data_IF_722976688783
#
_entry.id   IF_722976688783
#
_cell.length_a   1.000
_cell.length_b   1.000
_cell.length_c   1.000
_cell.angle_alpha   90.00
_cell.angle_beta   90.00
_cell.angle_gamma   90.00
#
_symmetry.space_group_name_H-M   'P 1'
#
loop_
_entity.id
_entity.type
_entity.pdbx_description
1 polymer ?
#
# COMPACT_ATOMS: atom_id res chain seq x y z
N UNK A 1 24.77 -0.73 7.35
CA UNK A 1 24.51 -2.57 7.99
C UNK A 1 22.93 -1.88 8.75
N UNK A 2 22.02 -2.46 7.97
CA UNK A 2 20.40 -2.10 8.54
C UNK A 2 20.22 -2.92 9.89
N UNK A 3 20.07 -1.89 10.64
CA UNK A 3 19.93 -2.28 12.40
C UNK A 3 18.60 -3.03 12.57
N UNK A 4 18.85 -3.90 13.09
CA UNK A 4 17.59 -4.92 13.24
C UNK A 4 15.62 -4.38 12.88
N UNK A 5 16.25 -5.22 11.25
CA UNK A 5 14.53 -4.69 10.86
C UNK A 5 13.79 -5.99 11.15
N UNK A 6 12.65 -5.84 11.29
CA UNK A 6 11.74 -7.26 11.08
C UNK A 6 10.72 -7.43 12.79
N UNK A 7 9.59 -7.19 12.94
CA UNK A 7 8.36 -7.26 13.52
C UNK A 7 8.25 -8.60 13.34
N UNK A 8 8.07 -8.33 11.84
CA UNK A 8 7.32 -9.61 10.90
C UNK A 8 7.96 -10.72 10.91
N UNK A 9 9.33 -11.03 11.48
CA UNK A 9 10.23 -11.66 11.61
C UNK A 9 10.85 -12.21 13.15
N UNK A 10 10.55 -11.38 13.71
CA UNK A 10 9.79 -11.63 15.62
C UNK A 10 9.03 -11.96 15.63
N UNK A 11 7.97 -12.23 14.95
CA UNK A 11 6.33 -13.16 14.42
C UNK A 11 7.54 -14.56 14.55
N UNK A 12 6.48 -15.45 14.85
CA UNK A 12 7.37 -17.13 14.60
C UNK A 12 6.72 -17.90 13.38
N UNK A 13 6.85 -18.53 12.91
CA UNK A 13 7.15 -18.82 11.41
C UNK A 13 5.89 -19.45 10.62
N UNK A 14 4.58 -19.72 12.02
CA UNK A 14 3.52 -19.87 11.73
C UNK A 14 2.47 -18.73 11.64
N UNK A 15 3.08 -17.93 12.73
CA UNK A 15 2.58 -16.47 12.40
C UNK A 15 2.47 -15.60 11.02
N UNK A 16 4.40 -15.59 10.66
CA UNK A 16 4.50 -14.94 10.04
C UNK A 16 3.44 -15.70 8.34
N UNK A 17 3.46 -16.85 8.37
CA UNK A 17 3.32 -17.48 7.14
C UNK A 17 1.45 -17.45 7.26
N UNK A 18 0.98 -16.98 8.34
CA UNK A 18 -0.16 -16.60 8.70
C UNK A 18 -0.90 -15.76 7.89
N UNK A 19 -0.24 -14.42 8.41
CA UNK A 19 0.12 -13.33 7.50
C UNK A 19 0.54 -12.80 6.05
N UNK A 20 1.25 -14.10 5.60
CA UNK A 20 1.84 -13.67 4.04
C UNK A 20 0.68 -14.32 3.82
N UNK A 21 0.17 -15.61 3.99
CA UNK A 21 -1.05 -16.53 3.18
C UNK A 21 -2.50 -15.50 3.47
N UNK A 22 -3.23 -15.14 4.52
CA UNK A 22 -3.83 -14.51 3.84
C UNK A 22 -3.80 -12.86 3.28
N UNK A 23 -2.67 -12.19 3.12
CA UNK A 23 -2.73 -11.78 2.15
C UNK A 23 -2.73 -12.36 1.04
N UNK A 24 -2.05 -13.31 0.61
CA UNK A 24 -2.19 -14.03 -0.66
C UNK A 24 -3.43 -14.05 -1.16
N UNK A 25 -4.45 -14.73 -0.20
CA UNK A 25 -5.90 -15.31 -0.44
C UNK A 25 -6.74 -14.14 -0.47
N UNK A 26 -6.48 -12.74 0.00
CA UNK A 26 -7.35 -11.41 -0.18
C UNK A 26 -6.82 -10.89 -1.73
N UNK A 27 -5.00 -11.09 -1.99
CA UNK A 27 -5.01 -10.73 -3.61
C UNK A 27 -5.87 -11.44 -4.38
N UNK A 28 -5.93 -12.73 -4.38
CA UNK A 28 -6.57 -13.66 -5.10
C UNK A 28 -7.99 -13.64 -5.26
N UNK A 29 -8.78 -12.96 -4.01
CA UNK A 29 -10.27 -13.24 -3.79
C UNK A 29 -10.07 -11.74 -4.49
N UNK A 30 -9.73 -10.48 -4.56
CA UNK A 30 -9.78 -9.38 -5.05
C UNK A 30 -9.73 -9.29 -6.90
N UNK A 31 -8.45 -10.62 -7.37
CA UNK A 31 -8.67 -10.46 -8.65
C UNK A 31 -9.72 -11.79 -9.28
N UNK A 32 -10.24 -12.11 -8.81
CA UNK A 32 -11.37 -13.65 -8.75
C UNK A 32 -12.55 -12.62 -8.99
N UNK A 33 -12.76 -11.63 -8.00
CA UNK A 33 -14.21 -11.00 -8.22
C UNK A 33 -14.17 -9.81 -9.12
N UNK A 34 -12.82 -9.38 -9.40
CA UNK A 34 -12.79 -8.68 -11.03
C UNK A 34 -12.36 -9.40 -12.15
N UNK A 35 -12.37 -10.50 -12.26
CA UNK A 35 -11.98 -10.88 -13.18
C UNK A 35 -13.74 -11.76 -13.72
N UNK A 36 -14.63 -11.85 -12.25
CA UNK A 36 -16.11 -11.90 -12.78
C UNK A 36 -16.88 -11.13 -13.39
N UNK A 37 -16.47 -9.91 -12.84
CA UNK A 37 -17.27 -8.61 -12.88
C UNK A 37 -16.52 -7.95 -14.63
N UNK A 38 -15.77 -8.53 -15.24
CA UNK A 38 -15.13 -8.27 -16.52
C UNK A 38 -14.36 -7.11 -16.20
N UNK A 39 -14.02 -6.70 -15.11
CA UNK A 39 -12.86 -5.62 -15.11
C UNK A 39 -11.62 -6.02 -15.44
N UNK A 40 -11.19 -6.33 -16.84
CA UNK A 40 -9.53 -6.67 -17.11
C UNK A 40 -8.59 -5.56 -17.11
N UNK A 41 -7.49 -5.37 -16.33
CA UNK A 41 -7.03 -3.90 -16.62
C UNK A 41 -6.71 -2.93 -17.64
N UNK A 42 -7.40 -1.96 -17.39
CA UNK A 42 -8.03 -0.78 -18.10
C UNK A 42 -6.55 0.24 -17.16
N UNK A 43 -5.59 0.05 -18.12
CA UNK A 43 -4.70 1.87 -17.90
C UNK A 43 -5.29 2.84 -18.17
N UNK A 44 -5.70 3.97 -17.40
CA UNK A 44 -6.26 4.59 -17.57
C UNK A 44 -5.98 5.66 -19.00
N UNK A 45 -6.19 5.56 -19.93
CA UNK A 45 -5.71 6.28 -20.97
C UNK A 45 -7.21 6.62 -21.55
N UNK A 46 -7.65 7.63 -20.66
CA UNK A 46 -8.61 8.39 -21.16
C UNK A 46 -8.81 9.96 -21.45
N UNK A 47 -8.56 9.77 -22.77
CA UNK A 47 -8.86 10.40 -24.00
C UNK A 47 -9.50 9.68 -24.94
N UNK A 48 -11.12 10.23 -25.64
CA UNK A 48 -10.91 9.47 -26.63
C UNK A 48 -12.51 8.63 -27.08
N UNK A 49 -13.30 8.16 -26.31
CA UNK A 49 -14.21 7.87 -27.47
C UNK A 49 -15.74 7.95 -26.65
N UNK A 50 -16.88 8.10 -28.00
CA UNK A 50 -18.17 8.71 -27.31
C UNK A 50 -19.00 6.99 -27.59
N UNK A 51 -20.05 7.19 -26.94
CA UNK A 51 -20.71 6.11 -26.21
C UNK A 51 -20.51 5.01 -25.15
N UNK A 52 -21.13 5.89 -23.76
CA UNK A 52 -21.38 5.52 -22.98
C UNK A 52 -22.83 4.87 -23.05
N UNK A 53 -22.73 3.31 -22.46
CA UNK A 53 -24.68 2.85 -22.16
C UNK A 53 -25.03 3.11 -20.57
N UNK A 54 -25.85 3.42 -20.51
CA UNK A 54 -26.21 3.58 -19.20
C UNK A 54 -26.99 2.35 -18.42
N UNK A 55 -26.96 2.83 -16.84
CA UNK A 55 -27.40 1.79 -15.95
C UNK A 55 -28.09 0.30 -16.36
N UNK A 56 -27.35 -0.56 -15.78
CA UNK A 56 -27.81 -1.77 -15.82
C UNK A 56 -28.36 -1.84 -14.25
N UNK A 57 -29.47 -2.31 -13.88
CA UNK A 57 -30.16 -2.78 -13.03
C UNK A 57 -30.55 -3.90 -12.62
N UNK A 58 -30.11 -4.17 -10.98
CA UNK A 58 -30.31 -5.46 -10.02
C UNK A 58 -31.08 -6.42 -10.10
N UNK A 59 -32.12 -6.25 -11.46
CA UNK A 59 -33.24 -7.08 -11.13
C UNK A 59 -33.25 -7.88 -12.33
N UNK A 60 -32.49 -8.12 -12.90
CA UNK A 60 -32.03 -8.60 -13.65
C UNK A 60 -31.25 -10.28 -13.66
N UNK A 61 -30.50 -10.19 -12.46
CA UNK A 61 -29.72 -10.91 -11.24
C UNK A 61 -30.40 -12.18 -10.70
N UNK A 62 -31.98 -11.60 -10.14
CA UNK A 62 -32.70 -12.30 -9.02
C UNK A 62 -34.01 -13.42 -9.95
N UNK A 63 -34.31 -13.58 -11.52
CA UNK A 63 -34.66 -14.09 -12.25
C UNK A 63 -33.72 -15.08 -12.88
N UNK A 64 -32.51 -15.11 -13.18
CA UNK A 64 -31.68 -15.72 -13.00
C UNK A 64 -31.15 -16.76 -11.98
N UNK A 65 -31.21 -16.60 -11.11
CA UNK A 65 -31.42 -17.48 -10.11
C UNK A 65 -32.48 -18.48 -9.44
N UNK A 66 -33.48 -18.21 -10.18
CA UNK A 66 -34.59 -19.12 -10.00
C UNK A 66 -34.49 -20.08 -11.23
N UNK A 67 -34.71 -21.69 -10.52
CA UNK A 67 -34.20 -22.78 -10.89
C UNK A 67 -34.52 -22.85 -12.44
N UNK A 68 -34.51 -23.58 -13.47
CA UNK A 68 -34.67 -23.93 -14.19
C UNK A 68 -33.87 -24.90 -15.21
N UNK A 69 -33.36 -26.32 -15.18
CA UNK A 69 -32.34 -26.62 -16.59
C UNK A 69 -32.82 -26.40 -17.67
N UNK A 70 -32.67 -26.49 -18.64
CA UNK A 70 -32.60 -26.98 -20.35
C UNK A 70 -31.37 -27.70 -20.52
N UNK A 71 -32.11 -29.00 -20.99
CA UNK A 71 -31.23 -30.23 -21.37
C UNK A 71 -30.60 -29.53 -22.48
N UNK A 72 -29.30 -30.25 -22.88
CA UNK A 72 -28.31 -30.34 -23.18
C UNK A 72 -28.19 -30.30 -25.10
N UNK A 73 -27.04 -29.56 -24.85
CA UNK A 73 -26.76 -29.76 -26.80
C UNK A 73 -25.27 -29.56 -26.77
N UNK A 74 -24.19 -30.35 -27.26
CA UNK A 74 -22.90 -30.35 -27.55
C UNK A 74 -22.66 -29.00 -28.04
N UNK A 75 -21.55 -28.34 -27.82
CA UNK A 75 -21.34 -27.36 -28.51
C UNK A 75 -19.85 -27.96 -29.28
N UNK A 76 -19.82 -27.97 -30.60
CA UNK A 76 -18.24 -28.20 -31.49
C UNK A 76 -17.89 -26.64 -31.17
N UNK A 77 -16.29 -27.24 -30.54
CA UNK A 77 -15.18 -26.39 -30.55
C UNK A 77 -14.52 -25.32 -32.18
N UNK A 78 -14.46 -24.89 -32.39
CA UNK A 78 -14.17 -24.03 -33.61
C UNK A 78 -12.81 -23.52 -33.86
N UNK A 79 -11.82 -24.99 -33.17
CA UNK A 79 -10.76 -25.00 -32.39
C UNK A 79 -9.77 -25.08 -33.69
N UNK A 80 -9.13 -24.38 -34.69
CA UNK A 80 -8.09 -25.49 -35.62
C UNK A 80 -6.37 -25.12 -35.18
N UNK A 81 -6.42 -26.14 -34.29
CA UNK A 81 -4.58 -26.00 -33.64
C UNK A 81 -4.57 -27.97 -33.59
N UNK A 82 -3.68 -28.36 -34.12
CA UNK A 82 -3.24 -29.88 -33.59
C UNK A 82 -2.30 -30.06 -32.48
N UNK A 83 -2.95 -30.43 -31.42
CA UNK A 83 -1.96 -30.32 -30.19
C UNK A 83 -2.32 -32.31 -29.30
N UNK A 84 -1.63 -32.56 -29.18
CA UNK A 84 -2.06 -34.15 -28.21
C UNK A 84 -2.18 -34.11 -27.01
N UNK A 85 -3.25 -33.64 -26.73
CA UNK A 85 -3.76 -33.63 -25.31
C UNK A 85 -4.94 -35.11 -25.08
N UNK A 86 -4.67 -35.81 -25.86
CA UNK A 86 -6.12 -37.02 -25.89
C UNK A 86 -4.82 -37.87 -26.25
N UNK A 87 -4.15 -38.63 -25.19
CA UNK A 87 -3.78 -39.83 -25.23
C UNK A 87 -3.66 -40.28 -23.74
N UNK A 88 -4.44 -41.04 -23.19
CA UNK A 88 -4.38 -41.14 -21.63
C UNK A 88 -3.32 -43.09 -21.64
N UNK A 89 -3.11 -43.30 -20.92
CA UNK A 89 -3.38 -44.69 -19.82
C UNK A 89 -1.78 -44.99 -19.24
N UNK A 90 -1.37 -45.25 -18.21
CA UNK A 90 -0.99 -46.22 -17.95
C UNK A 90 0.60 -46.68 -17.79
N UNK A 91 1.18 -47.41 -16.47
CA UNK A 91 2.08 -48.25 -16.20
C UNK A 91 3.43 -48.37 -16.39
N UNK A 92 3.95 -48.66 -15.44
CA UNK A 92 5.15 -49.16 -15.34
C UNK A 92 6.80 -48.57 -14.24
N UNK A 93 6.95 -49.47 -13.46
CA UNK A 93 8.33 -49.32 -12.61
C UNK A 93 9.26 -49.51 -12.66
N UNK A 94 10.50 -48.94 -12.36
CA UNK A 94 11.70 -49.79 -11.87
C UNK A 94 13.05 -48.77 -12.34
N UNK A 95 13.66 -48.76 -11.28
CA UNK A 95 15.24 -48.68 -10.94
C UNK A 95 15.91 -47.58 -11.24
N UNK A 96 17.01 -47.20 -10.56
CA UNK A 96 17.62 -48.06 -9.18
C UNK A 96 19.26 -47.11 -9.60
N UNK A 97 19.98 -46.94 -8.62
CA UNK A 97 21.74 -46.57 -8.64
C UNK A 97 21.89 -45.18 -8.74
N UNK A 98 22.02 -44.01 -7.48
CA UNK A 98 23.40 -43.93 -6.58
C UNK A 98 24.51 -43.15 -7.51
N UNK A 99 25.25 -43.11 -6.47
CA UNK A 99 26.94 -42.27 -6.61
C UNK A 99 26.89 -40.81 -6.53
N UNK A 100 26.79 -39.67 -6.00
CA UNK A 100 28.01 -39.63 -4.61
C UNK A 100 28.41 -38.24 -4.40
N UNK A 101 28.88 -37.92 -3.33
CA UNK A 101 29.62 -37.25 -2.66
C UNK A 101 30.28 -36.08 -3.30
N UNK A 102 30.49 -34.53 -3.36
CA UNK A 102 31.48 -34.02 -3.30
C UNK A 102 31.83 -32.74 -2.14
N UNK A 103 32.41 -32.44 -1.26
CA UNK A 103 32.20 -31.29 0.05
C UNK A 103 33.36 -30.33 -0.41
N UNK A 104 32.71 -29.07 0.22
CA UNK A 104 33.35 -28.15 0.70
C UNK A 104 34.56 -27.65 0.09
N UNK A 105 34.92 -26.19 0.00
CA UNK A 105 35.85 -25.15 0.26
C UNK A 105 35.20 -24.20 0.94
N UNK A 106 36.22 -24.16 2.27
CA UNK A 106 35.93 -23.21 3.35
C UNK A 106 36.73 -22.10 2.71
N UNK A 107 36.30 -20.58 3.11
CA UNK A 107 37.54 -19.40 2.87
C UNK A 107 37.17 -18.51 4.58
N UNK A 108 37.50 -18.16 5.35
CA UNK A 108 37.94 -17.56 6.20
C UNK A 108 37.37 -15.92 6.33
N UNK A 109 36.49 -15.49 6.74
CA UNK A 109 36.05 -14.02 6.83
C UNK A 109 37.14 -13.17 7.67
N UNK A 110 38.40 -11.95 6.86
CA UNK A 110 39.24 -11.24 7.95
C UNK A 110 38.17 -10.49 8.77
N UNK A 111 38.59 -10.40 9.98
CA UNK A 111 38.15 -9.44 11.03
C UNK A 111 38.01 -7.91 10.39
N UNK A 112 37.10 -7.43 10.65
CA UNK A 112 36.70 -6.31 10.71
C UNK A 112 36.28 -5.12 11.98
N UNK A 113 37.37 -4.52 12.72
CA UNK A 113 36.70 -4.27 14.28
C UNK A 113 35.80 -3.43 14.20
N UNK A 114 34.90 -3.51 14.83
CA UNK A 114 33.42 -3.12 14.68
C UNK A 114 33.56 -1.75 15.94
N UNK A 115 33.72 -0.83 15.63
CA UNK A 115 33.46 0.55 15.66
C UNK A 115 32.18 0.30 16.41
N UNK A 116 32.14 1.18 17.96
CA UNK A 116 30.50 0.94 18.66
C UNK A 116 29.90 2.13 17.70
N UNK A 117 28.46 1.51 17.37
CA UNK A 117 27.44 2.19 17.07
C UNK A 117 26.87 3.53 17.98
N UNK A 118 27.02 4.95 17.66
CA UNK A 118 26.28 5.68 18.34
C UNK A 118 24.99 5.48 18.51
N UNK A 119 24.57 5.58 19.50
CA UNK A 119 22.99 5.58 20.05
C UNK A 119 22.50 6.88 18.94
N UNK A 120 21.92 6.59 18.13
CA UNK A 120 21.02 7.40 17.65
C UNK A 120 20.48 8.03 18.20
N UNK A 121 20.93 9.51 18.93
CA UNK A 121 19.58 10.33 20.03
C UNK A 121 18.41 10.13 19.42
N UNK A 122 16.72 9.77 19.92
CA UNK A 122 15.85 10.31 19.66
C UNK A 122 15.58 11.23 20.68
N UNK A 123 16.67 12.64 20.58
CA UNK A 123 16.58 13.35 21.48
C UNK A 123 15.21 14.62 21.03
N UNK A 124 14.56 14.32 21.93
CA UNK A 124 13.20 15.34 21.85
C UNK A 124 11.49 14.24 21.44
N UNK A 125 12.03 13.23 20.62
CA UNK A 125 10.64 12.52 19.96
C UNK A 125 9.55 11.97 21.17
N UNK A 126 8.57 12.62 21.21
CA UNK A 126 7.40 11.89 21.98
C UNK A 126 6.35 10.95 21.26
N UNK A 127 6.82 9.67 21.64
CA UNK A 127 6.01 8.59 21.03
C UNK A 127 4.88 8.02 22.43
N UNK A 128 4.82 7.99 23.31
CA UNK A 128 4.27 7.61 24.39
C UNK A 128 4.47 5.73 24.54
N UNK A 129 3.09 5.09 24.40
CA UNK A 129 3.20 4.21 24.00
C UNK A 129 3.86 3.60 23.19
N UNK A 130 4.19 4.52 21.75
CA UNK A 130 4.73 3.78 20.82
C UNK A 130 6.37 3.92 20.71
N UNK A 131 6.88 4.15 21.77
CA UNK A 131 8.12 4.69 21.69
C UNK A 131 9.23 3.38 21.46
N UNK A 132 9.22 2.11 21.66
CA UNK A 132 9.50 1.33 20.74
C UNK A 132 9.75 1.45 19.13
N UNK A 133 9.08 2.16 18.37
CA UNK A 133 9.04 2.44 17.46
C UNK A 133 10.26 3.35 17.01
N UNK A 134 11.01 4.29 18.03
CA UNK A 134 11.55 5.58 17.74
C UNK A 134 12.62 5.48 17.08
N UNK A 135 13.36 4.44 17.31
CA UNK A 135 14.70 3.94 15.99
C UNK A 135 14.15 3.66 14.46
N UNK A 136 13.12 3.51 13.96
CA UNK A 136 12.48 3.68 13.01
C UNK A 136 12.02 4.92 12.64
N UNK A 137 11.63 5.88 13.10
CA UNK A 137 11.28 7.21 12.99
C UNK A 137 12.88 8.10 13.03
N UNK A 138 13.36 7.65 13.70
CA UNK A 138 15.38 8.39 13.62
C UNK A 138 15.99 8.16 12.16
N UNK A 139 16.24 6.84 11.99
CA UNK A 139 16.19 5.82 10.51
C UNK A 139 15.63 6.70 9.59
N UNK A 140 14.37 6.89 9.56
CA UNK A 140 13.43 7.69 8.34
C UNK A 140 13.60 9.06 8.24
N UNK A 141 13.92 10.05 9.19
CA UNK A 141 14.25 11.27 9.39
C UNK A 141 15.77 11.33 8.64
N UNK A 142 16.89 10.21 9.44
CA UNK A 142 18.24 10.85 8.41
C UNK A 142 17.74 10.13 7.06
N UNK A 143 16.93 9.36 6.40
CA UNK A 143 17.10 8.97 5.06
C UNK A 143 16.34 9.65 4.21
N UNK A 144 15.68 10.81 4.57
CA UNK A 144 14.23 11.74 4.04
C UNK A 144 14.47 12.93 3.61
N UNK A 145 15.22 13.53 5.64
CA UNK A 145 15.18 14.67 5.81
C UNK A 145 13.65 15.11 6.25
N UNK A 146 12.72 14.38 6.53
CA UNK A 146 11.56 14.96 6.70
C UNK A 146 11.50 14.76 9.07
N UNK A 147 11.12 15.53 9.04
CA UNK A 147 11.26 15.79 10.90
C UNK A 147 10.02 14.58 11.50
N UNK A 148 11.03 13.98 12.50
CA UNK A 148 10.57 12.73 13.26
C UNK A 148 9.19 13.16 13.93
N UNK A 149 8.71 13.88 14.34
CA UNK A 149 8.04 14.15 14.60
C UNK A 149 6.64 14.59 13.92
N UNK A 150 6.92 15.15 12.59
CA UNK A 150 6.51 15.19 11.45
C UNK A 150 5.40 13.95 10.77
N UNK A 151 6.57 12.87 11.00
CA UNK A 151 6.43 11.42 10.36
C UNK A 151 5.65 10.82 11.59
N UNK A 152 5.68 11.14 12.91
CA UNK A 152 5.12 10.43 13.53
C UNK A 152 3.40 10.92 14.04
N UNK A 153 3.32 12.11 13.60
CA UNK A 153 1.67 12.75 13.03
C UNK A 153 0.97 12.23 12.13
N UNK A 154 1.59 12.13 11.13
CA UNK A 154 1.38 11.05 9.80
C UNK A 154 0.52 9.74 10.04
N UNK A 155 1.91 8.97 10.60
CA UNK A 155 1.52 7.83 11.59
C UNK A 155 0.39 7.73 12.07
N UNK A 156 0.22 8.54 13.41
CA UNK A 156 -0.53 8.86 14.36
C UNK A 156 -1.93 8.40 13.76
N UNK A 157 -1.97 9.50 12.49
CA UNK A 157 -3.66 9.84 11.74
C UNK A 157 -3.85 8.89 11.31
N UNK A 158 -3.16 7.67 10.67
CA UNK A 158 -3.47 6.74 9.67
C UNK A 158 -3.62 5.18 10.52
N UNK A 159 -2.75 5.32 11.87
CA UNK A 159 -2.82 3.84 12.36
C UNK A 159 -4.18 4.00 13.16
N UNK A 160 -4.68 2.52 12.97
CA UNK A 160 -5.71 2.15 14.15
C UNK A 160 -4.52 2.09 15.53
N UNK A 161 -5.64 2.38 16.57
CA UNK A 161 -4.95 2.58 17.91
C UNK A 161 -5.81 1.42 18.60
N UNK A 162 -4.71 0.86 19.67
CA UNK A 162 -5.76 -0.05 20.40
C UNK A 162 -6.14 1.16 21.56
N UNK A 163 -6.71 0.46 22.77
CA UNK A 163 -7.50 0.94 24.15
C UNK A 163 -6.05 2.24 24.80
N UNK A 164 -4.99 1.58 24.75
CA UNK A 164 -3.70 2.61 25.61
C UNK A 164 -2.96 3.36 24.66
N UNK A 165 -3.48 3.30 23.49
CA UNK A 165 -3.17 4.08 22.54
C UNK A 165 -1.92 3.82 21.76
N UNK A 166 -1.41 2.73 21.84
CA UNK A 166 -0.67 1.70 20.84
C UNK A 166 -1.01 1.51 19.31
N UNK A 167 -0.29 2.31 18.62
CA UNK A 167 -0.75 2.09 17.07
C UNK A 167 -0.41 -0.29 16.86
N UNK A 168 -1.69 -0.07 16.46
CA UNK A 168 -1.87 -1.42 15.14
C UNK A 168 -1.55 -2.07 14.02
N UNK A 169 -0.17 -2.87 13.53
CA UNK A 169 0.71 -2.99 13.16
C UNK A 169 -0.20 -3.59 12.17
N UNK A 170 -0.78 -4.57 12.29
CA UNK A 170 -1.77 -5.20 11.74
C UNK A 170 -3.09 -4.93 11.71
N UNK A 171 -3.28 -3.96 11.61
CA UNK A 171 -4.72 -2.31 10.94
C UNK A 171 -4.43 -3.10 9.61
N UNK A 172 -5.75 -3.36 9.41
CA UNK A 172 -6.33 -3.02 7.73
C UNK A 172 -7.71 -2.44 7.14
N UNK A 173 -8.27 -2.11 6.19
CA UNK A 173 -9.45 -1.61 5.84
C UNK A 173 -10.04 -2.73 4.91
N UNK A 174 -11.20 -2.53 6.07
CA UNK A 174 -12.10 -3.88 4.96
C UNK A 174 -12.82 -3.26 3.54
N UNK A 175 -12.65 -2.23 3.51
CA UNK A 175 -13.14 -1.60 1.58
C UNK A 175 -11.99 -0.90 1.37
N UNK A 176 -10.60 -1.82 1.37
CA UNK A 176 -9.83 -1.54 0.67
C UNK A 176 -8.68 -2.47 0.86
N UNK A 177 -7.50 -2.22 -0.36
CA UNK A 177 -6.22 -2.84 0.66
C UNK A 177 -5.42 -2.10 1.23
N UNK A 178 -5.86 -1.11 1.69
CA UNK A 178 -5.05 -0.53 2.89
C UNK A 178 -4.59 -1.06 3.92
N UNK A 179 -3.22 -1.39 4.28
CA UNK A 179 -2.65 -1.91 5.85
C UNK A 179 -1.64 -1.43 6.46
N UNK A 180 -1.46 -1.84 7.38
CA UNK A 180 -0.13 -1.53 8.22
C UNK A 180 -0.23 0.03 8.97
N UNK A 181 0.65 0.70 9.23
CA UNK A 181 1.07 1.60 10.00
C UNK A 181 0.66 2.94 9.33
N UNK A 182 1.23 3.21 7.87
CA UNK A 182 0.36 3.64 6.82
C UNK A 182 -0.45 3.63 6.14
N UNK A 183 -1.36 2.62 6.09
CA UNK A 183 -2.65 2.25 5.57
C UNK A 183 -2.13 2.24 3.57
N UNK A 184 -0.73 1.47 3.31
CA UNK A 184 -0.59 1.78 2.09
C UNK A 184 -1.71 0.50 1.04
N UNK A 185 -2.06 1.81 0.05
CA UNK A 185 -2.94 0.30 -1.15
C UNK A 185 -1.80 -0.53 -1.76
N UNK A 186 -2.20 -1.69 -1.93
CA UNK A 186 -0.98 -2.58 -3.00
C UNK A 186 -0.65 -1.98 -3.82
N UNK A 187 -1.11 -1.01 -4.62
CA UNK A 187 -0.72 -0.55 -5.97
C UNK A 187 0.27 0.51 -5.63
N UNK A 188 -0.12 1.23 -4.57
CA UNK A 188 1.29 2.40 -4.22
C UNK A 188 2.39 1.60 -3.64
N UNK A 189 2.38 0.38 -2.56
CA UNK A 189 3.08 -0.03 -2.57
C UNK A 189 3.96 -0.85 -3.13
N UNK A 190 4.01 -1.42 -4.00
CA UNK A 190 4.35 -2.12 -4.98
C UNK A 190 4.76 -1.05 -5.65
N UNK A 191 4.44 0.41 -6.39
CA UNK A 191 4.81 1.55 -7.23
C UNK A 191 6.65 1.83 -6.19
N UNK A 192 6.10 2.06 -4.90
CA UNK A 192 7.49 2.59 -3.84
C UNK A 192 8.10 1.30 -4.46
N UNK A 193 7.69 0.26 -4.37
CA UNK A 193 8.68 -1.00 -3.85
C UNK A 193 9.56 -0.74 -5.52
N UNK A 194 8.63 -0.20 -6.56
CA UNK A 194 9.85 -0.30 -8.00
C UNK A 194 10.45 1.03 -8.16
N UNK A 195 10.00 2.35 -7.27
CA UNK A 195 11.12 3.75 -7.45
C UNK A 195 12.69 3.71 -6.42
N UNK A 196 13.32 3.60 -7.43
CA UNK A 196 14.59 3.70 -7.36
C UNK A 196 14.64 4.89 -5.51
N UNK A 197 16.10 4.53 -5.14
CA UNK A 197 15.89 5.29 -3.85
C UNK A 197 15.19 4.99 -2.31
N UNK A 198 13.92 4.67 -2.81
CA UNK A 198 12.87 4.16 -1.53
C UNK A 198 13.56 2.89 -0.35
N UNK A 199 13.47 2.96 0.63
CA UNK A 199 13.57 2.05 1.34
C UNK A 199 13.42 0.75 0.48
N UNK A 200 11.82 0.55 0.59
CA UNK A 200 11.60 -1.00 -0.41
C UNK A 200 12.28 -1.32 -1.53
N UNK A 201 12.62 -0.19 -2.76
CA UNK A 201 13.08 -0.50 -3.20
C UNK A 201 14.21 -1.12 -3.22
N UNK A 202 15.15 -0.51 -2.00
CA UNK A 202 16.46 -1.74 -1.34
C UNK A 202 15.97 -2.69 -1.06
N UNK A 203 15.27 -3.15 -0.19
CA UNK A 203 14.40 -4.33 -0.17
C UNK A 203 13.94 -5.10 -0.78
N UNK A 204 13.21 -5.18 -1.75
CA UNK A 204 13.17 -5.51 -3.24
C UNK A 204 14.25 -6.20 -3.75
N UNK A 205 14.89 -4.75 -4.12
CA UNK A 205 16.65 -5.63 -4.62
C UNK A 205 17.21 -6.20 -3.78
N UNK A 206 17.44 -6.36 -2.86
CA UNK A 206 18.48 -7.36 -1.84
C UNK A 206 17.52 -8.43 -1.63
N UNK A 207 16.28 -9.02 -1.61
CA UNK A 207 15.22 -9.78 -1.94
C UNK A 207 15.62 -10.55 -2.67
N UNK A 208 16.03 -10.08 -4.34
CA UNK A 208 15.60 -10.47 -5.50
C UNK A 208 14.44 -10.51 -5.85
N UNK A 209 13.75 -9.97 -5.32
CA UNK A 209 12.25 -9.57 -5.84
C UNK A 209 11.62 -8.58 -7.11
N UNK A 210 12.86 -8.16 -7.83
CA UNK A 210 12.72 -7.41 -8.57
C UNK A 210 13.23 -8.10 -9.97
N UNK A 211 12.69 -7.73 -11.00
CA UNK A 211 13.17 -8.25 -12.55
C UNK A 211 14.11 -7.78 -12.81
N UNK A 212 14.51 -7.77 -14.36
CA UNK A 212 16.21 -7.09 -14.94
C UNK A 212 15.05 -5.44 -15.31
N UNK A 213 13.73 -5.08 -15.19
CA UNK A 213 13.40 -4.09 -15.58
C UNK A 213 13.38 -2.89 -14.20
N UNK A 214 13.45 -3.65 -13.06
CA UNK A 214 12.88 -2.95 -11.92
C UNK A 214 11.27 -3.03 -11.54
N UNK A 215 10.70 -3.74 -12.12
CA UNK A 215 9.07 -4.34 -11.76
C UNK A 215 9.42 -5.79 -10.39
N UNK A 216 8.22 -5.67 -9.71
CA UNK A 216 7.87 -6.36 -8.95
C UNK A 216 7.31 -7.77 -9.54
N UNK A 217 8.36 -8.81 -9.47
CA UNK A 217 8.52 -10.41 -9.38
C UNK A 217 6.77 -11.08 -8.86
N UNK A 218 5.89 -11.20 -10.08
CA UNK A 218 4.79 -11.84 -8.92
C UNK A 218 4.55 -13.06 -8.01
N UNK A 219 5.64 -13.93 -8.56
CA UNK A 219 5.65 -14.72 -7.28
C UNK A 219 6.42 -13.89 -5.93
N UNK A 220 6.76 -12.70 -5.91
CA UNK A 220 7.16 -12.11 -4.58
C UNK A 220 6.27 -11.18 -3.89
N UNK A 221 5.42 -11.05 -4.97
CA UNK A 221 4.30 -9.93 -4.04
C UNK A 221 3.79 -9.87 -2.98
N UNK A 222 3.35 -11.39 -2.31
CA UNK A 222 2.75 -11.65 -1.53
C UNK A 222 3.65 -11.30 -0.14
N UNK A 223 4.69 -11.55 -0.52
CA UNK A 223 5.91 -11.05 0.92
C UNK A 223 6.17 -9.58 0.95
N UNK A 224 6.17 -8.95 -0.47
CA UNK A 224 6.17 -7.95 -0.53
C UNK A 224 5.30 -6.78 -0.35
N UNK A 225 3.97 -7.20 -0.18
CA UNK A 225 2.46 -6.65 0.74
C UNK A 225 3.04 -6.86 2.13
N UNK A 226 2.90 -8.00 2.53
CA UNK A 226 2.89 -8.89 3.78
C UNK A 226 3.85 -7.45 4.80
N UNK A 227 4.93 -6.54 3.91
CA UNK A 227 6.02 -5.55 4.59
C UNK A 227 5.03 -4.76 5.24
N UNK A 228 4.01 -4.26 4.75
CA UNK A 228 3.07 -3.30 5.14
C UNK A 228 2.83 -3.52 6.59
N UNK A 229 2.84 -4.46 7.11
CA UNK A 229 2.57 -5.44 8.74
C UNK A 229 4.22 -5.06 9.67
N UNK A 230 4.87 -4.86 9.14
CA UNK A 230 6.21 -4.41 9.52
C UNK A 230 5.79 -3.02 9.80
N UNK A 231 6.55 -2.79 11.10
CA UNK A 231 6.39 -1.13 11.50
C UNK A 231 7.57 -0.46 11.00
N UNK A 232 8.93 -0.92 10.60
CA UNK A 232 9.56 0.06 10.08
C UNK A 232 9.93 -0.59 8.79
N UNK A 233 9.62 -1.36 7.96
CA UNK A 233 8.51 -0.95 6.36
C UNK A 233 8.20 0.10 6.48
N UNK A 234 6.82 0.22 7.09
CA UNK A 234 5.83 0.70 6.95
C UNK A 234 6.13 2.27 7.18
N UNK A 235 6.90 2.72 8.62
CA UNK A 235 7.40 4.06 8.63
C UNK A 235 8.30 4.56 7.94
N UNK A 236 8.73 3.75 7.36
CA UNK A 236 10.36 4.56 6.43
C UNK A 236 9.68 4.47 4.98
N UNK A 237 8.52 3.73 4.50
CA UNK A 237 7.57 3.55 3.55
C UNK A 237 7.00 4.78 3.48
N UNK A 238 6.11 5.55 4.59
CA UNK A 238 5.47 6.51 4.94
C UNK A 238 6.85 8.47 4.68
N UNK A 239 7.67 7.69 5.33
CA UNK A 239 8.59 9.22 4.89
C UNK A 239 9.10 8.93 3.57
N UNK A 240 9.89 7.80 2.98
CA UNK A 240 9.76 8.04 1.58
C UNK A 240 8.82 8.67 0.65
N UNK A 241 7.39 8.35 0.58
CA UNK A 241 6.05 9.12 0.65
C UNK A 241 6.38 10.75 0.74
N UNK A 242 6.25 10.85 2.00
CA UNK A 242 6.14 12.19 2.09
C UNK A 242 7.56 13.11 1.62
N UNK A 243 8.35 12.74 1.70
CA UNK A 243 9.11 13.14 0.64
C UNK A 243 9.55 13.18 -0.52
N UNK A 244 8.68 12.24 -1.16
CA UNK A 244 8.65 12.42 -2.75
C UNK A 244 7.08 13.43 -3.51
N UNK A 245 6.59 12.96 -2.20
CA UNK A 245 5.02 14.07 -2.43
C UNK A 245 5.40 15.53 -2.17
N UNK A 246 6.09 15.90 -1.47
CA UNK A 246 6.17 17.17 -1.35
C UNK A 246 7.75 17.85 -2.32
N UNK A 247 8.61 16.94 -2.50
CA UNK A 247 9.51 17.62 -3.71
C UNK A 247 9.06 17.63 -5.07
N UNK A 248 7.58 16.83 -5.33
CA UNK A 248 6.67 17.09 -6.52
C UNK A 248 5.65 18.24 -6.58
N UNK A 249 5.58 18.84 -4.97
CA UNK A 249 5.18 19.87 -4.76
C UNK A 249 5.24 21.26 -4.59
N UNK A 250 6.72 20.84 -4.59
CA UNK A 250 7.88 22.10 -4.55
C UNK A 250 8.18 22.51 -6.31
N UNK A 251 8.66 21.96 -6.68
CA UNK A 251 9.00 21.29 -8.26
C UNK A 251 7.54 22.23 -8.93
N UNK A 252 6.23 21.72 -8.86
CA UNK A 252 4.43 22.87 -9.18
C UNK A 252 4.69 23.92 -8.76
N UNK A 253 6.00 24.84 -7.81
CA UNK A 253 5.65 25.43 -7.19
C UNK A 253 4.96 26.32 -5.94
N UNK A 254 4.44 24.74 -5.64
CA UNK A 254 3.57 25.07 -4.11
C UNK A 254 4.39 25.19 -2.76
N UNK A 255 5.02 26.11 -2.71
CA UNK A 255 6.00 26.13 -1.25
C UNK A 255 5.19 25.23 0.14
N UNK A 256 5.71 24.07 0.40
CA UNK A 256 4.97 23.15 1.33
C UNK A 256 6.24 22.73 2.89
N UNK A 257 7.72 23.76 2.29
CA UNK A 257 8.62 23.03 3.34
C UNK A 257 9.12 24.65 4.18
N UNK A 258 7.90 25.17 4.35
CA UNK A 258 7.99 26.60 5.15
C UNK A 258 8.28 26.60 6.78
N UNK A 259 7.68 25.40 7.17
CA UNK A 259 7.85 24.94 8.57
C UNK A 259 7.35 23.48 8.87
N UNK A 260 7.34 22.76 10.06
CA UNK A 260 7.42 21.96 10.28
C UNK A 260 5.36 21.64 10.27
N UNK A 261 4.46 22.50 10.73
CA UNK A 261 3.36 21.65 10.28
C UNK A 261 2.99 21.81 8.99
N UNK A 262 3.61 22.62 7.82
CA UNK A 262 2.92 22.76 7.14
C UNK A 262 3.58 21.64 6.15
N UNK A 263 4.78 21.31 6.10
CA UNK A 263 5.03 20.19 5.68
C UNK A 263 4.60 19.02 6.17
N UNK A 264 4.13 18.96 7.41
CA UNK A 264 3.22 17.43 7.99
C UNK A 264 1.92 17.39 7.17
N UNK A 265 1.41 18.49 6.96
CA UNK A 265 0.11 18.61 6.68
C UNK A 265 -0.05 18.65 4.94
N UNK A 266 0.95 18.57 4.37
CA UNK A 266 1.01 18.81 2.69
C UNK A 266 1.70 17.75 2.51
N UNK A 267 2.20 16.48 3.18
CA UNK A 267 2.57 15.76 2.89
C UNK A 267 1.30 14.41 3.46
N UNK A 268 0.78 14.43 4.27
CA UNK A 268 -0.59 14.29 4.85
C UNK A 268 -1.56 13.86 4.09
N UNK A 269 -1.99 15.30 3.46
CA UNK A 269 -2.67 15.46 2.29
C UNK A 269 -2.69 14.96 1.05
N UNK A 270 -1.47 14.39 0.36
CA UNK A 270 -0.82 13.84 -0.44
C UNK A 270 -0.87 12.32 -0.47
N UNK A 271 -0.46 12.21 0.55
CA UNK A 271 -0.87 10.90 1.23
C UNK A 271 -2.12 10.67 0.77
N UNK A 272 -3.25 10.96 1.53
CA UNK A 272 -4.73 10.97 2.01
C UNK A 272 -5.57 11.34 0.41
N UNK A 273 -5.38 12.21 0.16
CA UNK A 273 -5.97 12.29 -1.60
C UNK A 273 -5.43 11.71 -2.89
N UNK A 274 -4.01 11.20 -2.39
CA UNK A 274 -3.03 11.17 -3.71
C UNK A 274 -2.66 12.61 -4.48
N UNK A 275 -1.33 12.47 -4.85
CA UNK A 275 -0.87 13.34 -5.37
C UNK A 275 -1.72 14.65 -5.96
N UNK A 276 -2.65 14.00 -7.28
CA UNK A 276 -3.28 14.77 -8.18
C UNK A 276 -3.89 15.53 -7.73
N UNK A 277 -4.92 14.96 -6.56
CA UNK A 277 -6.02 15.90 -5.73
C UNK A 277 -5.45 16.66 -5.09
N UNK A 278 -3.95 16.31 -4.14
CA UNK A 278 -3.75 16.95 -3.67
C UNK A 278 -3.13 18.67 -4.33
N UNK A 279 -2.17 18.25 -5.38
CA UNK A 279 -1.91 19.46 -5.90
C UNK A 279 -3.42 20.71 -6.44
N UNK A 280 -4.04 19.81 -6.71
CA UNK A 280 -5.23 20.52 -7.31
C UNK A 280 -5.87 21.27 -6.36
N UNK A 281 -5.97 20.65 -4.98
CA UNK A 281 -6.38 20.97 -3.63
C UNK A 281 -5.33 22.12 -3.03
N UNK A 282 -4.48 22.17 -3.39
CA UNK A 282 -3.46 23.65 -2.92
C UNK A 282 -3.57 24.73 -3.85
N UNK A 283 -3.34 24.46 -5.03
CA UNK A 283 -3.38 25.15 -6.09
C UNK A 283 -4.59 25.53 -6.65
N UNK A 284 -4.98 25.00 -7.97
CA UNK A 284 -6.38 25.11 -9.18
C UNK A 284 -7.63 25.08 -8.11
N UNK A 285 -7.79 24.54 -7.35
CA UNK A 285 -9.15 24.04 -6.90
C UNK A 285 -9.49 22.70 -7.30
N UNK A 286 -10.67 21.97 -6.65
CA UNK A 286 -10.94 20.54 -7.08
C UNK A 286 -12.36 21.07 -7.73
N UNK A 287 -12.47 20.37 -8.76
CA UNK A 287 -13.96 20.43 -9.55
C UNK A 287 -15.15 19.88 -8.86
N UNK A 288 -16.24 20.53 -8.60
CA UNK A 288 -17.43 19.92 -7.70
C UNK A 288 -17.53 18.81 -8.08
N UNK A 289 -17.72 17.80 -8.57
CA UNK A 289 -18.18 16.60 -8.66
C UNK A 289 -17.66 15.77 -8.22
N UNK A 290 -15.85 16.16 -8.59
CA UNK A 290 -14.94 15.62 -8.02
C UNK A 290 -14.84 15.44 -6.38
N UNK A 291 -14.99 16.78 -6.28
CA UNK A 291 -15.15 17.13 -4.33
C UNK A 291 -15.93 16.10 -3.73
N UNK A 292 -17.53 16.54 -4.42
CA UNK A 292 -18.48 15.58 -4.01
C UNK A 292 -17.99 14.22 -3.61
N UNK A 293 -17.23 13.22 -4.46
CA UNK A 293 -17.24 12.26 -4.86
C UNK A 293 -15.97 12.03 -3.52
N UNK A 294 -14.85 12.95 -3.11
CA UNK A 294 -14.08 12.51 -2.35
C UNK A 294 -14.98 12.56 -0.95
N UNK A 295 -15.38 13.93 -0.75
CA UNK A 295 -16.28 14.10 0.76
C UNK A 295 -16.90 12.57 0.89
N UNK A 296 -17.72 12.29 -0.25
CA UNK A 296 -18.86 10.95 0.15
C UNK A 296 -17.61 9.40 0.24
N UNK A 297 -16.64 9.96 -0.12
CA UNK A 297 -15.45 8.51 0.17
C UNK A 297 -14.98 8.32 1.44
N UNK A 298 -15.11 9.72 2.02
CA UNK A 298 -14.30 9.75 3.21
C UNK A 298 -15.36 9.58 4.44
N UNK A 299 -16.44 10.36 4.29
CA UNK A 299 -17.36 10.53 5.81
C UNK A 299 -18.62 9.59 5.12
N UNK A 300 -18.70 9.25 4.18
CA UNK A 300 -20.11 8.29 3.70
C UNK A 300 -21.14 9.56 2.95
N UNK A 301 -21.98 9.00 2.13
CA UNK A 301 -22.64 9.96 1.40
C UNK A 301 -23.60 10.84 1.93
N UNK A 302 -24.26 10.22 3.40
CA UNK A 302 -25.45 11.18 4.15
C UNK A 302 -24.73 12.00 4.29
N UNK A 303 -23.73 12.11 5.20
CA UNK A 303 -22.77 13.32 5.88
C UNK A 303 -22.34 14.55 4.49
N UNK A 304 -22.19 13.62 3.87
CA UNK A 304 -21.30 14.53 2.62
C UNK A 304 -22.82 15.59 2.33
N UNK A 305 -23.57 14.90 1.96
CA UNK A 305 -25.21 15.71 1.34
C UNK A 305 -25.37 16.79 2.49
N UNK A 306 -25.38 16.54 3.88
CA UNK A 306 -25.71 17.75 5.12
C UNK A 306 -24.98 18.70 4.64
N UNK A 307 -23.65 18.44 4.25
CA UNK A 307 -22.62 19.80 4.70
C UNK A 307 -22.26 20.34 3.39
N UNK A 308 -22.78 19.65 2.46
CA UNK A 308 -23.21 20.50 1.09
C UNK A 308 -24.18 21.22 0.93
N UNK A 309 -25.32 20.61 1.53
CA UNK A 309 -26.32 21.76 1.36
C UNK A 309 -26.03 22.85 2.70
N UNK A 310 -25.10 22.74 4.08
CA UNK A 310 -24.98 23.58 4.91
C UNK A 310 -23.73 24.79 4.24
N UNK A 311 -23.47 24.12 3.38
CA UNK A 311 -22.18 25.03 2.71
C UNK A 311 -22.54 25.63 0.77
N UNK A 312 -23.67 24.92 0.64
CA UNK A 312 -23.69 25.24 -0.72
C UNK A 312 -23.36 25.08 -1.83
N UNK A 313 -22.12 24.50 -1.68
CA UNK A 313 -20.77 23.63 -2.34
C UNK A 313 -20.38 23.09 -2.24
N UNK A 314 -20.22 22.19 -3.07
CA UNK A 314 -19.17 20.50 -2.56
C UNK A 314 -18.07 21.10 -2.77
N UNK A 315 -17.03 21.91 -3.15
CA UNK A 315 -15.95 22.34 -3.28
C UNK A 315 -15.31 22.80 -1.83
N UNK A 316 -16.17 23.58 -1.11
CA UNK A 316 -16.12 24.55 -0.05
C UNK A 316 -16.88 22.80 1.14
N UNK A 317 -17.36 22.56 0.87
CA UNK A 317 -17.84 21.63 1.92
C UNK A 317 -16.83 20.97 2.53
N UNK A 318 -16.01 20.22 0.88
CA UNK A 318 -14.57 19.01 1.18
C UNK A 318 -13.22 19.72 1.72
N UNK A 319 -13.36 21.52 0.93
CA UNK A 319 -12.40 22.04 1.59
C UNK A 319 -11.86 22.20 3.01
N UNK A 320 -13.63 22.75 3.81
CA UNK A 320 -13.46 23.30 5.36
C UNK A 320 -13.35 21.47 6.50
N UNK A 321 -14.10 21.04 5.24
CA UNK A 321 -14.20 19.96 6.60
C UNK A 321 -12.51 19.08 6.25
N UNK A 322 -12.05 18.81 5.20
CA UNK A 322 -10.34 17.97 4.70
C UNK A 322 -9.74 19.19 5.86
N UNK A 323 -9.64 20.51 5.96
CA UNK A 323 -8.76 21.17 6.71
C UNK A 323 -9.17 21.20 8.14
N UNK A 324 -10.20 21.03 8.72
CA UNK A 324 -10.13 21.04 10.22
C UNK A 324 -10.23 19.27 10.34
N UNK A 325 -10.33 18.56 9.53
CA UNK A 325 -9.44 17.37 9.93
C UNK A 325 -8.07 17.07 9.94
N UNK A 326 -7.50 17.87 9.30
CA UNK A 326 -5.84 17.56 9.24
C UNK A 326 -5.33 18.97 10.18
N UNK A 327 -6.03 19.83 10.53
CA UNK A 327 -5.74 20.83 11.45
C UNK A 327 -5.95 19.94 13.10
N UNK A 328 -6.75 19.26 13.26
CA UNK A 328 -7.01 18.26 14.26
C UNK A 328 -5.65 17.13 14.52
N UNK A 329 -6.04 16.42 13.62
CA UNK A 329 -4.83 15.05 13.47
C UNK A 329 -4.07 15.09 13.25
N UNK A 330 -2.92 16.91 12.37
CA UNK A 330 -2.13 16.29 12.27
C UNK A 330 -1.22 17.32 12.62
N UNK A 331 -0.11 17.26 14.11
CA UNK A 331 0.03 18.10 14.75
C UNK A 331 1.59 17.37 15.94
N UNK A 332 1.87 18.15 14.52
CA UNK A 332 3.74 17.34 14.74
C UNK A 332 4.45 17.97 16.30
N UNK A 333 3.83 18.99 16.95
CA UNK A 333 3.79 19.87 18.06
C UNK A 333 3.87 18.61 19.26
N UNK A 334 2.86 17.67 18.85
CA UNK A 334 2.46 16.66 20.11
C UNK A 334 3.61 15.59 20.14
N UNK A 335 4.41 15.56 19.32
CA UNK A 335 5.34 14.50 19.04
C UNK A 335 7.06 14.85 19.30
N UNK A 336 6.85 16.47 19.78
CA UNK A 336 8.08 17.26 20.46
C UNK A 336 8.52 17.39 21.58
N UNK A 337 9.35 17.46 22.10
CA UNK A 337 9.69 17.95 23.40
C UNK A 337 10.14 19.50 23.50
#
# INVERSE_FOLDING_TARGET
MIARADQLAQLTPAKRAQVIFAEAQSQLSTRLWRAALGDSDRKDDRETSPLAPKNLQMDSLLELLGGQAPAGKAGTCGCHCACACHAGGQQGATGGDAFTDAEAMVARPAALVAAPAAAVSTGGLQLGANTRYGWAFAGAEQRTGIPAPALAAIVDAEAAKSHDGSWNTLSRNPRSSAAGLGQFLSGTWQDLAQTQGTWLNTIASQKGWLDARGKVDPASRAELLALRYDPQASIATVADMAKLNLDRLEKSGIRVRTDSETLAKAAYLSHHLGFGDARKFLGTGIEPGRARMLLAAQIGESAADQRIAGTGNAVQAHRQWLLGFIDRRIQPQKFSS
#
